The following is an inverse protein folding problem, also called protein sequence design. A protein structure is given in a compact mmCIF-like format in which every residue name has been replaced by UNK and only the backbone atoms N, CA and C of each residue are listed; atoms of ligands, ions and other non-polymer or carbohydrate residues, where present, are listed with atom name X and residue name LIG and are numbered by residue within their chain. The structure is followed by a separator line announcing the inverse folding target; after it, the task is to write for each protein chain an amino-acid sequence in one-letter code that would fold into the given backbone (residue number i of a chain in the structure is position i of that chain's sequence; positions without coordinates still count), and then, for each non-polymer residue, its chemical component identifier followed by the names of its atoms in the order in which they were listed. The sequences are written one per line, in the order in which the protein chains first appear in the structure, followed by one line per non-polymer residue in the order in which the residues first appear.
data_IF_299064568994
#
_entry.id   IF_299064568994
#
_cell.length_a   1.000
_cell.length_b   1.000
_cell.length_c   1.000
_cell.angle_alpha   90.00
_cell.angle_beta   90.00
_cell.angle_gamma   90.00
#
_symmetry.space_group_name_H-M   'P 1'
#
loop_
_entity.id
_entity.type
_entity.pdbx_description
1 polymer ?
#
# COMPACT_ATOMS: atom_id res chain seq x y z
N UNK A 1 28.58 25.13 6.69
CA UNK A 1 27.61 23.97 5.18
C UNK A 1 27.29 23.32 6.28
N UNK A 2 26.58 22.95 7.00
CA UNK A 2 25.50 21.97 7.66
C UNK A 2 24.61 21.21 6.82
N UNK A 3 25.21 19.85 5.91
CA UNK A 3 23.93 19.36 5.35
C UNK A 3 23.07 18.82 6.73
N UNK A 4 22.14 19.54 6.93
CA UNK A 4 20.43 18.37 7.94
C UNK A 4 20.18 17.34 6.64
N UNK A 5 20.42 16.23 6.80
CA UNK A 5 19.46 15.23 6.72
C UNK A 5 18.25 15.65 7.06
N UNK A 6 17.26 16.39 6.15
CA UNK A 6 15.53 16.35 6.26
C UNK A 6 15.51 15.06 6.18
N UNK A 7 15.49 14.19 7.15
CA UNK A 7 14.22 12.76 7.23
C UNK A 7 13.08 13.82 6.92
N UNK A 8 12.49 13.07 5.91
CA UNK A 8 11.09 13.71 6.18
C UNK A 8 10.11 12.74 6.74
N UNK A 9 9.73 13.49 7.87
CA UNK A 9 8.97 12.92 9.03
C UNK A 9 7.93 12.41 8.87
N UNK A 10 7.69 11.23 8.41
CA UNK A 10 7.05 10.11 7.99
C UNK A 10 5.70 10.10 9.04
N UNK A 11 4.74 11.06 9.66
CA UNK A 11 3.72 10.93 9.95
C UNK A 11 2.49 9.33 9.83
N UNK A 12 2.78 8.49 10.08
CA UNK A 12 2.05 7.43 9.87
C UNK A 12 0.77 6.96 11.02
N UNK A 13 -0.35 7.68 10.28
CA UNK A 13 -1.64 7.25 11.76
C UNK A 13 -2.09 5.81 11.04
N UNK A 14 -2.25 4.89 11.44
CA UNK A 14 -3.33 3.73 11.12
C UNK A 14 -4.37 3.54 12.07
N UNK A 15 -5.20 2.90 11.92
CA UNK A 15 -6.51 2.37 12.50
C UNK A 15 -7.33 2.02 11.61
N UNK A 16 -8.75 1.71 12.65
CA UNK A 16 -9.82 1.31 11.97
C UNK A 16 -10.77 2.31 12.12
N UNK A 17 -11.88 2.28 11.48
CA UNK A 17 -12.86 3.56 10.99
C UNK A 17 -14.48 3.23 11.10
N UNK A 18 -15.23 3.33 12.10
CA UNK A 18 -16.38 2.43 11.78
C UNK A 18 -17.53 3.77 10.95
N UNK A 19 -17.98 2.91 9.85
CA UNK A 19 -18.80 3.36 8.86
C UNK A 19 -20.16 3.05 8.67
N UNK A 20 -21.28 4.15 9.04
CA UNK A 20 -22.34 3.69 8.75
C UNK A 20 -22.99 2.88 7.77
N UNK A 21 -22.08 3.45 6.44
CA UNK A 21 -22.65 3.37 4.71
C UNK A 21 -20.95 3.19 4.13
N UNK A 22 -20.79 1.96 4.03
CA UNK A 22 -19.59 1.28 3.26
C UNK A 22 -19.57 1.71 1.96
N UNK A 23 -21.06 2.11 0.91
CA UNK A 23 -20.75 2.36 -0.24
C UNK A 23 -19.80 3.59 -0.52
N UNK A 24 -19.98 4.52 0.36
CA UNK A 24 -19.05 5.92 0.49
C UNK A 24 -17.68 5.63 0.51
N UNK A 25 -17.27 4.57 0.86
CA UNK A 25 -15.67 4.33 1.21
C UNK A 25 -15.17 3.70 0.17
N UNK A 26 -14.21 4.72 -0.63
CA UNK A 26 -13.15 4.30 -1.85
C UNK A 26 -12.13 3.23 -1.18
N UNK A 27 -12.05 2.03 -1.52
CA UNK A 27 -11.13 1.08 -1.44
C UNK A 27 -9.98 1.24 -2.14
N UNK A 28 -8.75 1.25 -1.63
CA UNK A 28 -7.28 1.79 -2.26
C UNK A 28 -6.73 2.86 -1.81
N UNK A 29 -5.69 2.87 -1.65
CA UNK A 29 -4.81 3.91 -1.28
C UNK A 29 -4.58 5.15 -2.45
N UNK A 30 -5.09 6.59 -2.28
CA UNK A 30 -4.96 8.01 -2.65
C UNK A 30 -3.89 8.58 -2.42
N UNK A 31 -3.25 9.14 -3.23
CA UNK A 31 -1.98 9.72 -3.13
C UNK A 31 -2.56 11.19 -3.25
N UNK A 32 -2.00 12.38 -2.64
CA UNK A 32 -1.68 13.77 -3.00
C UNK A 32 -0.63 14.49 -2.60
N UNK A 33 -0.20 15.33 -3.11
CA UNK A 33 1.11 16.10 -3.70
C UNK A 33 0.46 17.35 -2.55
N UNK A 34 0.98 18.29 -1.49
CA UNK A 34 0.31 19.11 -0.94
C UNK A 34 1.23 20.31 -1.33
N UNK A 35 2.57 19.74 -1.81
CA UNK A 35 3.85 21.04 -2.21
C UNK A 35 4.82 19.94 -2.42
N UNK A 36 5.76 20.29 -3.32
CA UNK A 36 7.03 19.51 -3.65
C UNK A 36 7.96 18.87 -2.20
N UNK A 37 7.46 19.14 -1.49
CA UNK A 37 8.00 18.46 0.19
C UNK A 37 6.80 17.99 0.73
N UNK A 38 5.38 17.46 0.27
CA UNK A 38 4.75 16.81 1.25
C UNK A 38 3.96 15.86 0.45
N UNK A 39 4.04 14.93 0.74
CA UNK A 39 3.25 13.31 0.04
C UNK A 39 2.07 12.97 1.17
N UNK A 40 0.74 13.15 1.03
CA UNK A 40 -0.21 12.54 1.76
C UNK A 40 -0.83 11.30 1.18
N UNK A 41 -0.78 10.71 1.80
CA UNK A 41 -0.91 9.06 1.26
C UNK A 41 -2.31 8.57 2.39
N UNK A 42 -3.44 8.48 1.36
CA UNK A 42 -4.97 7.81 2.41
C UNK A 42 -4.89 6.60 1.86
N UNK A 43 -4.86 5.51 2.82
CA UNK A 43 -5.71 4.03 2.23
C UNK A 43 -6.96 3.90 2.98
N UNK A 44 -7.82 3.27 2.31
CA UNK A 44 -8.47 2.52 3.16
C UNK A 44 -8.80 1.09 2.75
N UNK A 45 -9.01 -0.44 3.33
CA UNK A 45 -8.87 -1.41 3.11
C UNK A 45 -9.87 -2.11 3.73
N UNK A 46 -10.35 -3.30 3.32
CA UNK A 46 -11.05 -4.36 4.37
C UNK A 46 -10.58 -5.59 4.45
N UNK A 47 -10.36 -6.09 5.73
CA UNK A 47 -9.80 -6.80 6.35
C UNK A 47 -8.68 -6.88 7.73
N UNK A 48 -8.53 -7.97 8.24
CA UNK A 48 -7.81 -8.10 8.94
C UNK A 48 -6.26 -7.63 8.55
N UNK A 49 -5.85 -6.66 9.71
CA UNK A 49 -4.20 -5.82 9.44
C UNK A 49 -4.11 -5.34 7.65
N UNK A 50 -5.24 -5.43 7.11
CA UNK A 50 -5.35 -4.81 5.58
C UNK A 50 -4.11 -3.64 5.49
N UNK A 51 -4.25 -2.68 6.26
CA UNK A 51 -3.76 -1.43 7.06
C UNK A 51 -1.88 -1.43 7.33
N UNK A 52 -1.68 -2.43 7.26
CA UNK A 52 0.05 -2.96 7.40
C UNK A 52 0.72 -1.97 6.56
N UNK A 53 0.29 -1.86 5.24
CA UNK A 53 1.31 -1.78 4.45
C UNK A 53 0.21 -1.09 3.19
N UNK A 54 0.99 0.11 2.35
CA UNK A 54 0.08 0.85 1.06
C UNK A 54 -0.22 -0.29 0.08
N UNK A 55 0.35 -1.49 -0.08
CA UNK A 55 0.54 -2.68 -1.53
C UNK A 55 -0.68 -3.34 -0.65
N UNK A 56 -0.61 -3.77 0.60
CA UNK A 56 -1.97 -4.71 1.27
C UNK A 56 -3.22 -3.41 0.59
N UNK A 57 -3.16 -2.91 1.37
CA UNK A 57 -4.64 -1.85 0.82
C UNK A 57 -4.87 -1.63 -0.05
N UNK A 58 -4.25 -1.96 -1.61
CA UNK A 58 -4.34 -1.11 -2.54
C UNK A 58 -5.05 -2.51 -3.41
N UNK A 59 -3.94 -3.73 -2.62
CA UNK A 59 -4.77 -5.05 -3.30
C UNK A 59 -6.00 -5.80 -3.11
N UNK A 60 -6.86 -5.94 -4.32
CA UNK A 60 -7.80 -7.03 -4.07
C UNK A 60 -7.31 -8.15 -3.68
N UNK A 61 -7.49 -8.43 -3.07
CA UNK A 61 -6.88 -10.36 -2.72
C UNK A 61 -6.70 -11.43 -3.67
N UNK A 62 -8.02 -11.44 -4.86
CA UNK A 62 -8.12 -11.82 -5.61
C UNK A 62 -6.45 -11.53 -6.56
N UNK A 63 -6.00 -10.33 -6.67
CA UNK A 63 -5.09 -10.70 -7.73
C UNK A 63 -4.01 -10.85 -7.13
N UNK A 64 -4.15 -10.77 -5.79
CA UNK A 64 -2.29 -11.14 -5.14
C UNK A 64 -2.44 -12.94 -5.34
N UNK A 65 -3.56 -13.33 -5.37
CA UNK A 65 -4.09 -14.83 -6.06
C UNK A 65 -3.19 -15.76 -6.84
N UNK A 66 -3.98 -14.24 -7.90
CA UNK A 66 -3.04 -14.26 -9.25
C UNK A 66 -1.87 -14.34 -9.58
N UNK A 67 -1.23 -13.29 -9.10
CA UNK A 67 0.02 -12.70 -9.27
C UNK A 67 1.31 -13.97 -8.46
N UNK A 68 0.67 -14.16 -7.76
CA UNK A 68 1.70 -15.46 -7.04
C UNK A 68 1.34 -16.86 -7.47
N UNK A 69 0.51 -17.27 -8.12
CA UNK A 69 0.33 -18.26 -8.98
C UNK A 69 0.75 -18.60 -10.16
N UNK A 70 0.77 -17.37 -10.95
CA UNK A 70 1.63 -16.90 -11.99
C UNK A 70 2.79 -16.68 -11.81
N UNK A 71 3.32 -15.90 -11.31
CA UNK A 71 4.78 -15.13 -11.26
C UNK A 71 5.93 -15.94 -10.70
N UNK A 72 5.37 -16.25 -9.59
CA UNK A 72 6.76 -17.56 -8.97
C UNK A 72 6.98 -18.40 -9.73
N UNK A 73 6.37 -19.25 -10.18
CA UNK A 73 6.80 -20.54 -10.95
C UNK A 73 7.84 -19.98 -11.95
N UNK A 74 6.97 -18.73 -12.88
CA UNK A 74 8.31 -18.03 -13.87
C UNK A 74 9.49 -17.75 -13.12
N UNK A 75 9.70 -16.83 -12.24
CA UNK A 75 10.66 -16.97 -11.60
C UNK A 75 11.76 -17.76 -10.97
N UNK A 76 10.92 -18.76 -10.45
CA UNK A 76 11.70 -20.37 -9.90
C UNK A 76 12.10 -20.64 -11.22
N UNK A 77 11.66 -20.74 -11.95
CA UNK A 77 12.42 -21.51 -13.34
C UNK A 77 13.34 -20.83 -14.02
N UNK A 78 13.52 -19.61 -14.40
CA UNK A 78 14.37 -18.75 -15.08
C UNK A 78 15.63 -18.63 -13.63
N UNK A 79 15.11 -18.72 -12.71
CA UNK A 79 16.59 -19.47 -11.51
C UNK A 79 16.87 -20.65 -10.90
N UNK A 80 16.43 -21.63 -11.41
CA UNK A 80 16.45 -22.86 -11.36
C UNK A 80 17.24 -23.72 -12.45
N UNK A 81 16.66 -22.74 -13.69
CA UNK A 81 17.14 -23.50 -15.36
C UNK A 81 18.35 -23.02 -15.68
N UNK A 82 18.76 -21.02 -15.54
CA UNK A 82 19.75 -20.74 -15.76
C UNK A 82 20.57 -21.00 -14.85
#
# INVERSE_FOLDING_TARGET
MGRSNLVHAVSELQGCMNVSDKTHIQIGCSKKWISDEYEEIHCACRGNLCNSDSLTATSPKLLQIVHVLLLLPAVLYHHFLA
#
